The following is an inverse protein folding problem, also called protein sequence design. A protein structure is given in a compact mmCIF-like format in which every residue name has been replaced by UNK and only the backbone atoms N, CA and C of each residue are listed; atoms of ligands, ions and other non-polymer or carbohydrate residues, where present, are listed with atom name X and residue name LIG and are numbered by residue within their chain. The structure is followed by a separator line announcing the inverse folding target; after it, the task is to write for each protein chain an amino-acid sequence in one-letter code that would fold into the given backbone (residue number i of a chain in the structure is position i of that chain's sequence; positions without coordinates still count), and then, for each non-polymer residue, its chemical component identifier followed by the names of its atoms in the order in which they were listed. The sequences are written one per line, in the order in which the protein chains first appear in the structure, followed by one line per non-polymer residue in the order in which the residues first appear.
data_IF_913186975226
#
_entry.id   IF_913186975226
#
_cell.length_a   1.000
_cell.length_b   1.000
_cell.length_c   1.000
_cell.angle_alpha   90.00
_cell.angle_beta   90.00
_cell.angle_gamma   90.00
#
_symmetry.space_group_name_H-M   'P 1'
#
loop_
_entity.id
_entity.type
_entity.pdbx_description
1 polymer ?
#
# COMPACT_ATOMS: atom_id res chain seq x y z
N UNK A 1 16.85 -52.76 54.11
CA UNK A 1 16.88 -51.91 52.55
C UNK A 1 16.04 -51.01 52.48
N UNK A 2 17.10 -49.86 52.40
CA UNK A 2 16.52 -48.47 51.86
C UNK A 2 16.48 -48.27 50.57
N UNK A 3 15.64 -47.98 49.98
CA UNK A 3 15.18 -47.76 48.73
C UNK A 3 15.35 -46.28 48.07
N UNK A 4 16.10 -45.70 47.30
CA UNK A 4 16.53 -44.84 47.01
C UNK A 4 15.71 -44.48 45.99
N UNK A 5 14.83 -42.94 46.22
CA UNK A 5 13.87 -42.67 44.69
C UNK A 5 14.86 -41.47 43.74
N UNK A 6 14.97 -42.22 42.87
CA UNK A 6 15.65 -41.23 41.40
C UNK A 6 14.36 -40.01 40.90
N UNK A 7 14.79 -39.21 41.44
CA UNK A 7 14.05 -37.82 40.83
C UNK A 7 14.48 -37.74 39.14
N UNK A 8 13.49 -37.64 38.04
CA UNK A 8 14.26 -37.58 36.98
C UNK A 8 13.54 -35.80 36.10
N UNK A 9 14.88 -35.26 36.28
CA UNK A 9 14.32 -33.98 36.28
C UNK A 9 13.97 -34.22 34.63
N UNK A 10 13.08 -33.87 34.22
CA UNK A 10 12.69 -33.65 32.35
C UNK A 10 12.94 -32.15 32.06
N UNK A 11 14.14 -32.03 31.31
CA UNK A 11 14.91 -30.94 30.83
C UNK A 11 13.55 -30.51 29.69
N UNK A 12 12.63 -29.42 29.35
CA UNK A 12 12.01 -29.14 28.15
C UNK A 12 13.06 -28.17 27.35
N UNK A 13 13.28 -29.33 26.09
CA UNK A 13 13.23 -28.65 25.02
C UNK A 13 14.04 -27.27 24.70
N UNK A 14 14.91 -26.77 24.45
CA UNK A 14 15.21 -25.53 24.48
C UNK A 14 14.77 -24.94 23.20
N UNK A 15 13.71 -24.24 22.87
CA UNK A 15 12.95 -23.28 21.74
C UNK A 15 14.10 -22.81 20.91
N UNK A 16 14.87 -23.15 19.99
CA UNK A 16 15.90 -22.20 19.06
C UNK A 16 15.02 -21.40 18.27
N UNK A 17 15.24 -20.29 19.23
CA UNK A 17 14.73 -18.84 18.31
C UNK A 17 15.35 -18.89 17.38
N UNK A 18 14.79 -19.06 15.97
CA UNK A 18 14.75 -18.72 14.51
C UNK A 18 15.86 -17.15 14.62
N UNK A 19 16.90 -17.34 13.63
CA UNK A 19 17.86 -16.01 13.53
C UNK A 19 16.72 -14.84 13.10
N UNK A 20 16.79 -13.74 14.08
CA UNK A 20 16.19 -12.17 13.67
C UNK A 20 15.84 -12.30 12.15
N UNK A 21 15.61 -12.34 11.15
CA UNK A 21 15.95 -11.86 9.95
C UNK A 21 16.29 -10.31 10.09
N UNK A 22 17.30 -10.09 8.97
CA UNK A 22 18.39 -8.97 8.98
C UNK A 22 17.46 -8.00 8.57
N UNK A 23 16.49 -7.87 7.81
CA UNK A 23 15.23 -7.15 7.47
C UNK A 23 13.96 -7.48 7.73
N UNK A 24 13.48 -7.32 9.03
CA UNK A 24 11.63 -7.56 9.24
C UNK A 24 10.90 -6.77 9.02
N UNK A 25 9.64 -7.20 8.13
CA UNK A 25 8.48 -6.81 7.98
C UNK A 25 7.68 -7.37 8.46
N UNK A 26 6.32 -6.46 8.39
CA UNK A 26 5.48 -7.19 9.40
C UNK A 26 4.40 -6.41 8.98
N UNK A 27 2.56 -6.96 8.36
CA UNK A 27 2.11 -6.23 8.09
C UNK A 27 0.85 -6.72 8.95
N UNK A 28 0.10 -6.41 9.90
CA UNK A 28 -1.02 -6.47 10.60
C UNK A 28 -2.32 -5.34 10.25
N UNK A 29 -3.62 -6.50 9.71
CA UNK A 29 -4.54 -5.96 9.52
C UNK A 29 -5.78 -6.53 10.40
N UNK A 30 -6.59 -5.02 10.94
CA UNK A 30 -7.68 -5.51 11.50
C UNK A 30 -8.55 -5.47 10.57
N UNK A 31 -9.70 -6.46 9.86
CA UNK A 31 -10.38 -6.53 9.09
C UNK A 31 -11.96 -7.66 9.11
N UNK A 32 -11.81 -8.23 10.62
CA UNK A 32 -12.71 -9.06 10.97
C UNK A 32 -13.67 -8.58 11.71
N UNK A 33 -14.50 -8.42 12.17
CA UNK A 33 -15.58 -8.02 13.58
C UNK A 33 -14.81 -8.03 14.72
N UNK A 34 -14.25 -9.70 14.74
CA UNK A 34 -13.69 -9.69 16.51
C UNK A 34 -12.12 -8.55 16.45
N UNK A 35 -11.75 -8.75 15.24
CA UNK A 35 -10.65 -7.63 15.06
C UNK A 35 -11.20 -6.33 15.76
N UNK A 36 -12.02 -5.94 14.82
CA UNK A 36 -12.64 -4.11 15.61
C UNK A 36 -13.49 -3.68 16.91
N UNK A 37 -13.92 -5.23 17.52
CA UNK A 37 -14.11 -5.43 18.70
C UNK A 37 -12.74 -5.13 19.79
N UNK A 38 -11.26 -5.45 19.40
CA UNK A 38 -10.29 -5.54 19.99
C UNK A 38 -9.67 -3.81 19.83
N UNK A 39 -10.64 -2.76 19.54
CA UNK A 39 -10.11 -1.35 19.39
C UNK A 39 -11.13 -0.76 19.90
N UNK A 40 -10.85 0.53 20.27
CA UNK A 40 -11.84 1.29 21.27
C UNK A 40 -12.92 2.21 20.08
N UNK A 41 -13.78 1.82 19.61
CA UNK A 41 -14.86 2.31 18.79
C UNK A 41 -16.13 3.12 19.58
N UNK A 42 -15.83 4.23 18.79
CA UNK A 42 -16.64 5.85 19.29
C UNK A 42 -17.60 5.82 18.31
N UNK A 43 -19.01 6.07 18.47
CA UNK A 43 -20.23 6.65 17.38
C UNK A 43 -20.14 5.87 16.29
N UNK A 44 -19.28 4.42 16.45
CA UNK A 44 -19.01 3.46 14.81
C UNK A 44 -19.54 1.96 15.41
N UNK A 45 -20.59 1.50 14.08
CA UNK A 45 -21.46 0.05 14.62
C UNK A 45 -20.75 -0.81 13.57
N UNK A 46 -20.97 -1.99 13.57
CA UNK A 46 -20.94 -3.12 12.99
C UNK A 46 -21.92 -2.89 11.18
N UNK A 47 -21.52 -2.53 10.35
CA UNK A 47 -22.30 -2.32 9.09
C UNK A 47 -22.94 -3.32 8.80
N UNK A 48 -24.07 -3.60 7.73
CA UNK A 48 -24.24 -4.57 7.36
C UNK A 48 -23.44 -4.75 6.06
N UNK A 49 -23.37 -6.52 5.74
CA UNK A 49 -22.51 -6.96 4.83
C UNK A 49 -21.10 -7.18 6.24
N UNK A 50 -20.51 -6.85 6.97
CA UNK A 50 -19.75 -6.76 8.06
C UNK A 50 -18.45 -5.28 7.91
N UNK A 51 -17.65 -4.51 8.81
CA UNK A 51 -17.12 -3.86 8.70
C UNK A 51 -17.61 -2.60 9.56
N UNK A 52 -17.70 -1.81 9.81
CA UNK A 52 -17.61 -0.58 10.36
C UNK A 52 -18.03 0.72 9.71
N UNK A 53 -19.35 1.36 10.67
CA UNK A 53 -19.97 2.29 9.53
C UNK A 53 -20.14 3.36 10.60
N UNK A 54 -20.67 4.36 10.59
CA UNK A 54 -21.25 5.43 11.41
C UNK A 54 -22.51 4.96 12.44
N UNK A 55 -22.82 5.01 13.09
CA UNK A 55 -23.97 4.87 14.15
C UNK A 55 -24.67 5.84 14.71
N UNK A 56 -24.36 5.85 16.09
CA UNK A 56 -24.36 7.33 16.68
C UNK A 56 -23.71 8.52 16.54
N UNK A 57 -23.10 9.67 15.91
CA UNK A 57 -21.91 10.09 15.95
C UNK A 57 -21.75 10.54 17.07
N UNK A 58 -20.21 11.00 17.41
CA UNK A 58 -19.97 11.63 18.91
C UNK A 58 -19.64 12.85 18.52
N UNK A 59 -19.84 13.31 17.61
CA UNK A 59 -19.24 14.91 17.24
C UNK A 59 -19.75 14.98 16.16
N UNK A 60 -19.54 16.77 15.64
CA UNK A 60 -19.65 17.29 14.08
C UNK A 60 -18.14 17.87 14.25
N UNK A 61 -17.80 18.10 13.11
CA UNK A 61 -16.83 19.28 12.61
C UNK A 61 -17.19 19.95 11.56
N UNK A 62 -16.77 21.46 11.08
CA UNK A 62 -16.55 22.05 10.24
C UNK A 62 -15.08 21.73 9.74
N UNK A 63 -15.03 21.25 7.97
CA UNK A 63 -14.37 21.01 6.98
C UNK A 63 -14.74 21.66 5.78
N UNK A 64 -13.43 23.03 5.23
CA UNK A 64 -13.36 23.92 4.47
C UNK A 64 -12.36 22.52 3.14
N UNK A 65 -12.95 23.29 2.35
CA UNK A 65 -12.36 22.54 0.97
C UNK A 65 -12.13 23.45 0.02
N UNK A 66 -10.75 24.46 -0.03
CA UNK A 66 -10.81 25.67 -0.55
C UNK A 66 -10.55 25.18 -2.12
N UNK A 67 -10.04 24.24 -2.72
CA UNK A 67 -9.93 24.29 -4.30
C UNK A 67 -11.24 24.05 -4.88
N UNK A 68 -12.36 23.53 -3.78
CA UNK A 68 -13.64 23.01 -3.81
C UNK A 68 -14.69 24.17 -3.69
N UNK A 69 -14.12 25.62 -3.53
CA UNK A 69 -14.69 26.24 -2.69
C UNK A 69 -16.04 26.14 -1.45
N UNK A 70 -15.96 24.78 -0.66
CA UNK A 70 -16.96 24.10 -0.13
C UNK A 70 -16.64 24.42 1.29
N UNK A 71 -17.98 25.18 2.30
CA UNK A 71 -17.19 24.65 3.78
C UNK A 71 -18.85 23.56 4.20
N UNK A 72 -18.23 22.85 4.78
CA UNK A 72 -19.55 21.74 4.94
C UNK A 72 -19.22 21.20 6.30
N UNK A 73 -20.36 21.05 7.23
CA UNK A 73 -20.31 20.05 8.34
C UNK A 73 -20.42 18.73 8.50
N UNK A 74 -19.25 18.21 8.81
CA UNK A 74 -19.45 16.48 9.06
C UNK A 74 -19.55 15.89 10.14
N UNK A 75 -20.81 15.39 10.42
CA UNK A 75 -20.38 14.08 12.02
C UNK A 75 -19.93 13.10 11.24
N UNK A 76 -18.95 12.22 12.96
CA UNK A 76 -18.02 11.80 12.57
C UNK A 76 -17.90 10.56 13.81
N UNK A 77 -17.70 9.51 13.40
CA UNK A 77 -17.17 8.08 14.55
C UNK A 77 -15.97 7.84 14.21
N UNK A 78 -15.07 7.17 15.04
CA UNK A 78 -13.72 7.15 15.37
C UNK A 78 -13.81 5.37 15.67
N UNK A 79 -12.69 4.80 15.44
CA UNK A 79 -12.35 3.93 15.77
C UNK A 79 -10.71 3.96 15.71
N UNK A 80 -10.14 3.53 17.19
CA UNK A 80 -8.65 3.13 17.32
C UNK A 80 -8.36 1.92 18.15
N UNK A 81 -7.00 1.19 16.72
CA UNK A 81 -6.79 -0.19 17.12
C UNK A 81 -5.92 -0.26 19.16
N UNK A 82 -6.16 -1.49 19.45
CA UNK A 82 -5.11 -1.73 20.41
C UNK A 82 -3.48 -1.90 19.71
N UNK A 83 -2.83 -1.07 21.17
CA UNK A 83 -1.35 -1.14 20.53
C UNK A 83 -0.91 -2.68 19.83
N UNK A 84 -0.41 -2.58 19.03
CA UNK A 84 0.00 -3.42 18.31
C UNK A 84 1.71 -3.14 18.25
N UNK A 85 2.50 -4.86 18.45
CA UNK A 85 3.88 -4.70 18.67
C UNK A 85 4.03 -5.82 17.64
N UNK A 86 5.63 -5.29 16.49
CA UNK A 86 5.52 -6.27 15.24
C UNK A 86 6.61 -6.94 15.45
N UNK A 87 7.04 -7.10 16.81
CA UNK A 87 7.83 -8.34 17.22
C UNK A 87 9.08 -7.88 16.78
N UNK A 88 9.90 -6.79 16.60
CA UNK A 88 11.14 -5.69 15.84
C UNK A 88 10.45 -4.02 16.04
N UNK A 89 12.04 -3.84 16.61
CA UNK A 89 11.62 -2.21 16.41
C UNK A 89 11.40 -1.63 15.18
N UNK A 90 10.79 -1.42 14.74
CA UNK A 90 10.31 -0.74 13.14
C UNK A 90 11.04 0.55 13.36
N UNK A 91 11.23 1.18 11.76
CA UNK A 91 11.81 2.22 11.61
C UNK A 91 11.16 2.73 10.66
N UNK A 92 9.77 2.42 9.64
CA UNK A 92 8.89 2.59 8.78
C UNK A 92 7.86 2.14 9.35
N UNK A 93 6.57 3.00 8.66
CA UNK A 93 5.52 2.25 8.30
C UNK A 93 4.44 3.16 7.46
N UNK A 94 3.72 2.13 7.02
CA UNK A 94 2.67 2.54 5.86
C UNK A 94 1.21 1.92 6.32
N UNK A 95 0.49 2.75 6.34
CA UNK A 95 -1.42 2.68 6.70
C UNK A 95 -1.63 1.98 5.43
N UNK A 96 -2.52 1.11 5.49
CA UNK A 96 -3.22 0.67 4.38
C UNK A 96 -4.65 0.40 5.31
N UNK A 97 -5.63 1.20 4.15
CA UNK A 97 -7.18 1.38 4.50
C UNK A 97 -7.98 0.18 3.06
N UNK A 98 -9.05 -0.39 3.50
CA UNK A 98 -10.29 -0.93 2.58
C UNK A 98 -11.74 -0.09 3.16
N UNK A 99 -12.06 0.37 2.04
CA UNK A 99 -13.42 1.70 2.66
C UNK A 99 -13.90 1.70 1.09
N UNK A 100 -15.41 1.50 1.64
CA UNK A 100 -16.44 2.40 0.49
C UNK A 100 -16.89 3.99 1.44
N UNK A 101 -16.99 4.95 0.21
CA UNK A 101 -17.15 6.04 0.40
C UNK A 101 -18.33 6.74 -0.31
N UNK A 102 -18.97 6.41 -0.20
CA UNK A 102 -20.34 7.66 -1.23
C UNK A 102 -20.28 8.66 -1.02
N UNK A 103 -20.96 9.35 -1.75
CA UNK A 103 -20.64 10.71 -2.03
C UNK A 103 -21.35 10.95 -0.61
N UNK A 104 -20.76 12.61 -0.14
CA UNK A 104 -20.82 13.25 1.16
C UNK A 104 -20.26 12.86 2.20
N UNK A 105 -19.25 11.15 1.85
CA UNK A 105 -18.71 10.82 3.02
C UNK A 105 -17.20 10.40 2.54
N UNK A 106 -16.33 10.35 3.60
CA UNK A 106 -14.78 10.41 3.77
C UNK A 106 -14.13 10.04 5.08
N UNK A 107 -13.33 9.33 5.24
CA UNK A 107 -12.19 8.84 6.07
C UNK A 107 -11.11 9.52 6.03
N UNK A 108 -10.40 9.59 7.52
CA UNK A 108 -8.91 9.98 7.53
C UNK A 108 -8.65 8.75 8.80
N UNK A 109 -7.28 8.67 8.10
CA UNK A 109 -6.32 7.12 8.83
C UNK A 109 -5.12 8.55 9.57
N UNK A 110 -4.74 7.88 10.91
CA UNK A 110 -3.99 8.40 11.28
C UNK A 110 -3.26 7.16 12.03
N UNK A 111 -1.83 7.64 12.33
CA UNK A 111 -0.90 6.71 13.56
C UNK A 111 -0.47 7.23 14.70
N UNK A 112 -0.12 6.05 15.60
CA UNK A 112 1.06 6.87 16.46
C UNK A 112 1.40 5.60 17.10
N UNK A 113 3.30 6.17 17.31
CA UNK A 113 4.07 5.37 17.65
C UNK A 113 4.50 5.34 19.35
N UNK A 114 5.12 4.30 19.83
CA UNK A 114 5.65 4.11 20.76
C UNK A 114 7.21 3.70 21.00
N UNK A 115 8.50 4.84 20.58
CA UNK A 115 9.23 4.30 20.85
C UNK A 115 9.82 3.23 21.54
N UNK A 116 11.00 2.95 21.24
CA UNK A 116 12.09 1.43 22.43
C UNK A 116 12.53 2.60 23.25
N UNK A 117 12.57 3.94 23.18
CA UNK A 117 13.14 5.01 24.72
C UNK A 117 12.08 5.48 25.16
N UNK A 118 10.61 5.03 24.85
CA UNK A 118 9.83 5.21 26.16
C UNK A 118 8.53 6.76 25.12
N UNK A 119 8.77 7.60 24.40
CA UNK A 119 8.58 8.29 24.10
C UNK A 119 7.15 7.98 23.17
N UNK A 120 6.48 8.29 23.33
CA UNK A 120 4.64 8.40 22.49
C UNK A 120 4.90 9.83 21.20
N UNK A 121 4.78 9.38 20.16
CA UNK A 121 4.54 10.33 18.61
C UNK A 121 3.44 11.17 19.09
N UNK A 122 3.19 12.19 18.37
CA UNK A 122 1.51 12.74 17.98
C UNK A 122 0.82 11.77 17.27
N UNK A 123 -0.12 12.19 17.07
CA UNK A 123 -0.94 11.60 15.80
C UNK A 123 -0.56 11.69 14.76
N UNK A 124 -0.22 11.04 13.81
CA UNK A 124 0.89 11.15 12.17
C UNK A 124 -0.68 11.29 11.31
N UNK A 125 -1.14 12.40 10.41
CA UNK A 125 -2.54 12.03 9.46
C UNK A 125 -2.03 10.86 8.33
N UNK A 126 -2.04 9.75 8.23
CA UNK A 126 -1.46 8.99 6.87
C UNK A 126 -2.78 9.27 5.97
N UNK A 127 -3.78 9.96 5.70
CA UNK A 127 -4.43 10.10 4.64
C UNK A 127 -5.48 10.77 5.04
N UNK A 128 -6.03 11.99 4.09
CA UNK A 128 -7.66 12.13 4.46
C UNK A 128 -8.04 11.60 3.02
N UNK A 129 -8.94 10.77 2.76
CA UNK A 129 -9.18 9.75 1.77
C UNK A 129 -10.94 9.90 1.74
N UNK A 130 -11.42 10.09 -0.10
CA UNK A 130 -12.55 9.73 -0.60
C UNK A 130 -12.41 8.99 -1.99
N UNK A 131 -13.47 8.29 -2.00
CA UNK A 131 -13.14 7.52 -3.70
C UNK A 131 -13.31 8.50 -4.74
N UNK A 132 -14.44 9.68 -4.51
CA UNK A 132 -14.55 10.88 -5.51
C UNK A 132 -14.12 11.80 -4.49
N UNK A 133 -13.66 13.18 -5.82
CA UNK A 133 -13.01 13.90 -6.10
C UNK A 133 -13.95 15.13 -5.40
N UNK A 134 -15.40 15.20 -4.84
CA UNK A 134 -16.43 16.27 -5.40
C UNK A 134 -16.66 16.73 -3.69
N UNK A 135 -16.10 15.28 -2.45
CA UNK A 135 -16.33 16.02 -1.29
C UNK A 135 -15.55 16.81 -0.32
N UNK A 136 -14.15 16.09 -0.78
CA UNK A 136 -13.01 16.60 -0.32
C UNK A 136 -12.16 16.09 -1.48
N UNK A 137 -11.17 16.80 -1.66
CA UNK A 137 -10.07 16.91 -2.22
C UNK A 137 -8.76 15.90 -1.50
N UNK A 138 -9.42 14.32 -1.69
CA UNK A 138 -8.25 13.84 -1.50
C UNK A 138 -6.89 13.90 -1.44
N UNK A 139 -5.98 13.53 -0.33
CA UNK A 139 -4.55 14.56 0.03
C UNK A 139 -3.94 13.26 1.30
N UNK A 140 -3.10 13.52 0.71
CA UNK A 140 -1.64 13.26 2.26
C UNK A 140 -1.61 14.67 3.10
N UNK A 141 -0.68 15.01 4.16
CA UNK A 141 -0.79 16.42 5.01
C UNK A 141 0.68 16.36 5.30
N UNK A 142 1.24 17.19 4.47
CA UNK A 142 2.89 17.38 4.28
C UNK A 142 3.13 18.25 5.90
N UNK A 143 4.22 18.32 5.79
CA UNK A 143 5.36 18.86 6.76
C UNK A 143 5.03 17.75 8.37
N UNK A 144 4.63 17.58 8.47
CA UNK A 144 4.43 16.46 9.61
C UNK A 144 5.88 15.91 10.24
N UNK A 145 6.21 15.86 11.19
CA UNK A 145 7.21 15.84 11.94
C UNK A 145 7.29 16.06 13.86
N UNK A 146 7.75 15.31 14.21
CA UNK A 146 8.27 15.53 15.79
C UNK A 146 9.83 15.20 15.60
N UNK A 147 10.35 14.58 16.69
CA UNK A 147 11.99 14.55 17.24
C UNK A 147 12.01 13.52 17.04
N UNK A 148 10.83 12.44 16.77
CA UNK A 148 11.02 10.92 16.75
C UNK A 148 10.66 10.33 15.48
N UNK A 149 10.18 10.40 14.01
CA UNK A 149 10.25 10.47 13.41
C UNK A 149 9.31 12.31 12.42
N UNK A 150 8.95 11.60 10.96
CA UNK A 150 7.79 12.51 10.11
C UNK A 150 7.33 11.62 9.39
N UNK A 151 6.11 12.35 8.27
CA UNK A 151 5.46 11.28 7.51
C UNK A 151 5.96 11.85 5.78
N UNK A 152 6.83 10.91 5.19
CA UNK A 152 7.00 11.51 3.92
C UNK A 152 5.66 10.74 2.89
N UNK A 153 5.19 11.63 2.49
CA UNK A 153 3.94 11.46 1.36
C UNK A 153 2.59 9.89 2.40
N UNK A 154 3.01 8.51 2.36
CA UNK A 154 2.70 7.96 2.76
C UNK A 154 3.19 6.91 3.76
N UNK A 155 4.04 7.06 3.86
CA UNK A 155 5.07 6.45 5.08
C UNK A 155 5.56 7.49 6.12
N UNK A 156 5.14 6.74 7.15
CA UNK A 156 6.15 7.23 8.29
C UNK A 156 7.35 6.91 8.58
N UNK A 157 8.40 7.50 8.45
CA UNK A 157 10.00 7.51 8.91
C UNK A 157 10.49 8.16 9.88
N UNK A 158 10.76 6.95 11.12
CA UNK A 158 11.23 7.42 11.77
C UNK A 158 13.20 7.85 11.84
N UNK A 159 13.55 8.95 12.91
CA UNK A 159 14.76 9.51 12.72
C UNK A 159 15.62 8.83 13.03
N UNK A 160 17.11 9.28 12.64
CA UNK A 160 18.15 8.40 13.28
C UNK A 160 17.96 7.66 14.23
N UNK A 161 18.81 6.77 14.42
CA UNK A 161 18.48 6.20 15.92
C UNK A 161 17.71 6.24 16.89
N UNK A 162 16.24 6.58 16.29
CA UNK A 162 14.94 6.12 16.61
C UNK A 162 14.16 4.78 16.47
N UNK A 163 13.35 4.22 16.85
CA UNK A 163 12.64 3.07 16.32
C UNK A 163 11.54 2.84 17.13
N UNK A 164 10.36 2.46 16.39
CA UNK A 164 8.71 1.94 17.37
C UNK A 164 8.86 0.76 17.78
N UNK A 165 8.58 0.21 19.33
CA UNK A 165 8.29 -0.93 19.66
C UNK A 165 6.80 -0.91 19.30
N UNK A 166 5.79 -0.25 19.41
CA UNK A 166 4.28 -0.68 18.92
C UNK A 166 4.00 0.45 18.24
N UNK A 167 2.56 0.49 17.66
CA UNK A 167 2.38 1.79 17.28
C UNK A 167 0.49 0.91 17.30
N UNK A 168 -0.44 2.36 17.37
CA UNK A 168 -1.64 2.44 17.00
C UNK A 168 -2.35 3.04 15.95
N UNK A 169 -3.60 2.66 14.94
CA UNK A 169 -3.83 3.14 14.10
C UNK A 169 -5.15 3.76 14.37
N UNK A 170 -5.97 5.23 13.72
CA UNK A 170 -7.00 5.50 14.35
C UNK A 170 -7.76 5.83 12.94
N UNK A 171 -8.99 5.35 13.07
CA UNK A 171 -10.00 6.02 11.46
C UNK A 171 -10.91 6.68 11.90
N UNK A 172 -11.26 8.12 11.97
CA UNK A 172 -12.23 8.74 11.93
C UNK A 172 -13.05 8.57 10.43
N UNK A 173 -14.32 8.39 10.79
CA UNK A 173 -15.37 8.56 9.35
C UNK A 173 -16.31 9.28 9.47
N UNK A 174 -16.34 10.08 8.64
CA UNK A 174 -17.33 11.15 8.31
C UNK A 174 -18.30 10.79 7.69
N UNK A 175 -19.30 11.87 7.54
CA UNK A 175 -20.47 12.03 6.47
C UNK A 175 -20.72 13.50 6.70
N UNK A 176 -21.25 13.57 5.85
CA UNK A 176 -22.27 15.09 5.38
C UNK A 176 -23.45 15.13 6.97
N UNK A 177 -24.00 16.19 7.66
CA UNK A 177 -24.41 16.39 8.97
C UNK A 177 -25.56 16.44 8.11
N UNK A 178 -26.99 15.81 8.35
CA UNK A 178 -28.03 15.88 8.21
C UNK A 178 -28.43 14.51 7.31
N UNK A 179 -27.52 13.41 6.74
CA UNK A 179 -27.92 12.91 5.79
C UNK A 179 -27.66 11.22 6.61
N UNK A 180 -28.25 10.55 5.59
CA UNK A 180 -28.35 8.90 6.44
C UNK A 180 -27.05 7.81 5.77
N UNK A 181 -26.20 8.36 5.04
CA UNK A 181 -24.98 8.19 4.54
C UNK A 181 -23.97 7.93 5.18
N UNK A 182 -23.38 6.73 5.34
CA UNK A 182 -22.43 6.33 5.73
C UNK A 182 -21.14 6.03 5.16
N UNK A 183 -19.74 6.49 5.15
CA UNK A 183 -18.79 5.67 4.96
C UNK A 183 -18.53 4.21 5.80
N UNK A 184 -18.12 3.14 4.53
CA UNK A 184 -17.69 1.54 5.13
C UNK A 184 -16.55 1.18 5.23
N UNK A 185 -16.18 1.00 6.42
CA UNK A 185 -14.27 0.31 6.58
C UNK A 185 -14.31 -0.57 6.74
N UNK A 186 -13.67 -1.45 5.64
CA UNK A 186 -13.92 -3.12 5.74
C UNK A 186 -12.18 -3.86 6.19
N UNK A 187 -11.40 -3.22 6.07
CA UNK A 187 -9.90 -3.12 6.87
C UNK A 187 -8.82 -1.87 6.88
N UNK A 188 -8.88 -2.00 8.51
CA UNK A 188 -7.39 -0.88 8.31
C UNK A 188 -6.42 -2.31 8.86
N UNK A 189 -4.59 -1.47 8.60
CA UNK A 189 -3.65 -1.95 9.35
C UNK A 189 -2.64 -1.15 8.73
N UNK A 190 -1.05 -1.76 9.03
CA UNK A 190 0.17 -1.33 8.47
C UNK A 190 0.92 -2.33 8.50
N UNK A 191 1.51 -1.97 7.37
CA UNK A 191 3.07 -2.36 7.50
C UNK A 191 4.15 -1.52 7.96
N UNK A 192 5.06 -2.72 8.80
CA UNK A 192 6.41 -1.86 9.85
C UNK A 192 7.63 -2.87 8.78
N UNK A 193 8.29 -1.91 9.37
CA UNK A 193 9.94 -2.40 8.65
C UNK A 193 11.18 -1.77 9.40
N UNK A 194 11.78 -2.66 9.52
CA UNK A 194 13.75 -2.21 9.88
C UNK A 194 14.54 -2.11 8.84
N UNK A 195 14.44 -2.24 7.73
CA UNK A 195 15.14 -3.07 6.65
C UNK A 195 16.64 -1.75 6.54
N UNK A 196 17.89 -2.47 6.98
CA UNK A 196 18.80 -1.76 6.85
C UNK A 196 19.35 -1.20 5.31
N UNK A 197 20.14 0.15 5.77
CA UNK A 197 20.79 0.74 4.40
C UNK A 197 21.55 -0.60 3.49
N UNK A 198 21.24 -0.86 1.95
CA UNK A 198 22.08 -1.57 1.73
C UNK A 198 21.76 -1.29 0.04
N UNK A 199 22.76 -1.02 -0.91
CA UNK A 199 22.49 -0.83 -2.42
C UNK A 199 22.84 -2.20 -3.14
N UNK A 200 23.24 -3.28 -2.93
CA UNK A 200 22.69 -4.91 -3.43
C UNK A 200 21.83 -5.54 -2.61
N UNK A 201 21.98 -6.36 -2.97
CA UNK A 201 20.52 -7.95 -2.23
C UNK A 201 21.31 -8.89 -2.96
N UNK A 202 21.31 -10.22 -2.59
CA UNK A 202 21.76 -11.60 -2.91
C UNK A 202 20.40 -11.97 -3.67
N UNK A 203 20.99 -11.85 -4.97
CA UNK A 203 19.63 -12.98 -5.96
C UNK A 203 19.18 -14.21 -5.25
N UNK A 204 17.41 -13.89 -5.20
CA UNK A 204 17.18 -14.81 -4.57
C UNK A 204 16.65 -16.41 -5.71
N UNK A 205 16.86 -17.70 -5.08
CA UNK A 205 17.05 -19.03 -5.96
C UNK A 205 15.19 -18.84 -6.34
N UNK A 206 14.82 -19.76 -7.48
CA UNK A 206 13.64 -20.12 -7.70
C UNK A 206 12.72 -20.60 -6.14
N UNK A 207 11.65 -20.43 -6.15
CA UNK A 207 10.68 -20.73 -5.13
C UNK A 207 9.80 -21.43 -6.18
N UNK A 208 9.90 -21.84 -7.41
CA UNK A 208 8.65 -22.68 -8.42
C UNK A 208 7.96 -22.06 -9.14
N UNK A 209 8.06 -20.65 -9.36
CA UNK A 209 7.40 -20.31 -10.61
C UNK A 209 7.59 -19.58 -12.05
N UNK A 210 9.05 -20.31 -11.78
CA UNK A 210 9.89 -20.25 -13.15
C UNK A 210 8.65 -21.08 -14.83
N UNK A 211 8.52 -20.36 -15.46
CA UNK A 211 7.81 -20.45 -16.58
C UNK A 211 6.13 -20.46 -16.49
N UNK A 212 5.62 -19.86 -15.54
CA UNK A 212 4.81 -18.81 -15.17
C UNK A 212 4.57 -17.43 -15.70
N UNK A 213 3.05 -17.23 -16.27
CA UNK A 213 2.79 -16.09 -16.67
C UNK A 213 1.13 -15.87 -16.34
N UNK A 214 0.95 -14.77 -15.50
CA UNK A 214 -0.67 -14.90 -15.40
C UNK A 214 -1.33 -13.70 -16.32
N UNK A 215 -1.98 -14.09 -16.91
CA UNK A 215 -3.30 -13.11 -17.78
C UNK A 215 -2.94 -11.92 -17.20
N UNK A 216 -2.59 -11.17 -16.95
CA UNK A 216 -2.68 -9.30 -16.59
C UNK A 216 -3.07 -8.60 -17.48
N UNK A 217 -4.35 -8.07 -17.94
CA UNK A 217 -4.48 -7.21 -19.02
C UNK A 217 -2.87 -6.08 -19.11
N UNK A 218 -2.57 -5.32 -20.34
CA UNK A 218 -1.63 -4.91 -20.42
C UNK A 218 -2.61 -3.04 -21.00
N UNK A 219 -1.41 -2.09 -20.03
CA UNK A 219 -1.76 -0.77 -19.88
C UNK A 219 -0.76 0.14 -20.24
N UNK A 220 -0.36 0.48 -21.16
CA UNK A 220 0.19 1.60 -21.34
C UNK A 220 -0.01 2.82 -20.44
N UNK A 221 1.05 3.72 -19.66
CA UNK A 221 0.29 5.31 -19.18
C UNK A 221 0.63 6.38 -20.30
N UNK A 222 1.68 5.76 -21.16
CA UNK A 222 2.54 7.17 -22.41
C UNK A 222 1.26 6.81 -23.30
N UNK A 223 0.11 6.15 -23.56
CA UNK A 223 -1.07 6.21 -24.76
C UNK A 223 -1.62 7.72 -24.12
N UNK A 224 -2.19 8.28 -22.55
CA UNK A 224 -2.23 9.12 -22.10
C UNK A 224 -1.82 10.05 -21.94
N UNK A 225 -0.38 10.37 -22.44
CA UNK A 225 0.21 11.77 -22.52
C UNK A 225 -0.66 12.67 -22.65
N UNK A 226 -0.73 13.66 -21.90
CA UNK A 226 -1.32 15.15 -22.19
C UNK A 226 -2.87 14.76 -21.64
N UNK A 227 -3.16 13.43 -21.54
CA UNK A 227 -5.30 13.26 -20.99
C UNK A 227 -5.14 13.87 -19.65
N UNK A 228 -6.30 14.85 -19.47
CA UNK A 228 -6.42 15.02 -17.89
C UNK A 228 -5.19 15.76 -17.27
N UNK A 229 -4.98 16.85 -18.01
CA UNK A 229 -3.40 17.31 -17.12
C UNK A 229 -3.19 17.55 -15.73
N UNK A 230 -4.02 18.13 -15.22
CA UNK A 230 -4.41 18.13 -14.04
C UNK A 230 -4.69 17.02 -12.89
N UNK A 231 -4.49 15.99 -13.49
CA UNK A 231 -3.98 14.47 -12.64
C UNK A 231 -2.41 14.01 -12.50
N UNK A 232 -1.53 14.95 -12.61
CA UNK A 232 -0.17 14.48 -13.01
C UNK A 232 0.32 14.33 -14.03
N UNK A 233 -0.18 15.33 -14.52
CA UNK A 233 1.01 15.75 -16.42
C UNK A 233 0.16 14.98 -17.24
N UNK A 234 -0.77 14.12 -16.85
CA UNK A 234 -1.38 13.51 -18.00
C UNK A 234 -0.66 12.24 -18.61
N UNK A 235 -0.79 11.17 -18.57
CA UNK A 235 -0.08 9.90 -18.85
C UNK A 235 1.56 9.76 -17.93
N UNK A 236 1.98 10.95 -18.18
CA UNK A 236 3.54 10.68 -17.95
C UNK A 236 3.52 10.25 -16.19
N UNK A 237 2.64 10.32 -15.45
CA UNK A 237 3.20 10.23 -14.11
C UNK A 237 1.74 8.79 -13.37
N UNK A 238 1.48 8.73 -14.13
CA UNK A 238 0.57 7.46 -14.30
C UNK A 238 0.56 6.27 -13.80
N UNK A 239 2.20 5.69 -13.85
CA UNK A 239 2.96 4.28 -13.68
C UNK A 239 1.78 3.49 -12.05
N UNK A 240 1.86 3.95 -11.40
CA UNK A 240 0.66 3.36 -10.33
C UNK A 240 -0.72 3.25 -10.63
N UNK A 241 -1.52 4.17 -11.07
CA UNK A 241 -2.64 4.05 -11.59
C UNK A 241 -2.93 2.86 -11.84
N UNK A 242 -2.49 2.51 -13.56
CA UNK A 242 -2.13 2.21 -14.69
C UNK A 242 -2.12 0.65 -13.69
N UNK A 243 -0.69 0.32 -13.49
CA UNK A 243 -0.30 -0.76 -12.64
C UNK A 243 -1.71 -1.67 -11.80
N UNK A 244 -2.07 -0.56 -10.90
CA UNK A 244 -3.55 -1.17 -10.12
C UNK A 244 -4.32 -1.46 -10.73
N UNK A 245 -4.69 -0.92 -12.04
CA UNK A 245 -6.42 -0.80 -12.89
C UNK A 245 -6.19 -2.21 -13.70
N UNK A 246 -4.42 -2.58 -14.15
CA UNK A 246 -4.23 -3.94 -14.65
C UNK A 246 -4.28 -5.06 -13.65
N UNK A 247 -4.11 -5.05 -12.32
CA UNK A 247 -4.77 -6.12 -11.33
C UNK A 247 -5.71 -6.20 -11.40
N UNK A 248 -6.77 -4.63 -10.70
CA UNK A 248 -8.38 -4.49 -10.82
C UNK A 248 -9.04 -5.60 -11.76
N UNK A 249 -8.78 -5.40 -12.84
CA UNK A 249 -8.95 -6.05 -14.21
C UNK A 249 -8.82 -7.53 -14.08
N UNK A 250 -7.85 -7.88 -13.65
CA UNK A 250 -7.21 -9.38 -13.89
C UNK A 250 -8.32 -9.95 -13.21
N UNK A 251 -8.54 -9.36 -11.94
CA UNK A 251 -10.01 -10.08 -10.94
C UNK A 251 -10.99 -9.52 -11.41
N UNK A 252 -11.52 -9.34 -12.68
CA UNK A 252 -12.80 -8.83 -13.27
C UNK A 252 -13.42 -8.20 -12.85
N UNK A 253 -13.01 -6.78 -11.85
CA UNK A 253 -13.21 -5.82 -11.56
C UNK A 253 -12.85 -4.56 -12.07
N UNK A 254 -13.76 -3.13 -11.68
CA UNK A 254 -13.19 -2.44 -12.47
C UNK A 254 -14.72 -1.60 -12.38
N UNK A 255 -14.53 0.05 -12.66
CA UNK A 255 -15.25 0.56 -13.26
C UNK A 255 -16.32 0.20 -14.36
N UNK A 256 -17.37 0.90 -14.28
CA UNK A 256 -18.38 0.79 -14.59
C UNK A 256 -18.66 1.57 -15.94
N UNK A 257 -19.27 1.37 -17.54
CA UNK A 257 -19.40 2.57 -18.05
C UNK A 257 -20.50 3.48 -17.99
N UNK A 258 -20.96 3.43 -16.62
CA UNK A 258 -21.68 4.68 -16.57
C UNK A 258 -20.08 5.54 -15.63
N UNK A 259 -19.18 4.94 -14.95
CA UNK A 259 -18.36 5.71 -14.38
C UNK A 259 -17.11 5.74 -15.04
N UNK A 260 -17.29 5.24 -16.67
CA UNK A 260 -15.99 5.72 -17.28
C UNK A 260 -16.65 7.10 -18.20
N UNK A 261 -18.56 7.76 -17.73
CA UNK A 261 -19.35 7.88 -18.92
C UNK A 261 -18.36 9.48 -19.03
N UNK A 262 -17.77 9.93 -18.35
CA UNK A 262 -17.10 11.29 -18.24
C UNK A 262 -15.65 11.59 -18.37
N UNK A 263 -15.15 10.12 -19.15
CA UNK A 263 -13.80 10.18 -19.71
C UNK A 263 -14.26 10.64 -21.46
N UNK A 264 -13.31 11.07 -21.79
CA UNK A 264 -13.64 11.73 -23.37
C UNK A 264 -13.61 10.28 -24.30
N UNK A 265 -14.54 9.58 -24.81
CA UNK A 265 -14.73 8.75 -25.54
C UNK A 265 -13.56 8.64 -26.63
N UNK A 266 -12.76 9.53 -27.31
CA UNK A 266 -11.52 9.50 -28.11
C UNK A 266 -10.43 9.35 -27.97
N UNK A 267 -10.34 8.55 -25.78
CA UNK A 267 -9.20 8.16 -25.62
C UNK A 267 -9.36 6.50 -25.21
N UNK A 268 -8.05 6.20 -25.56
CA UNK A 268 -7.95 4.47 -25.40
C UNK A 268 -7.98 4.26 -23.85
N UNK A 269 -8.14 3.23 -22.75
CA UNK A 269 -8.06 2.63 -22.15
C UNK A 269 -8.99 3.85 -21.08
N UNK A 270 -10.15 4.13 -21.12
CA UNK A 270 -10.62 4.75 -20.03
C UNK A 270 -10.50 4.57 -18.43
N UNK A 271 -10.46 3.35 -18.00
CA UNK A 271 -10.15 2.79 -16.82
C UNK A 271 -9.05 3.32 -16.20
N UNK A 272 -7.92 3.77 -16.86
CA UNK A 272 -6.58 4.32 -16.35
C UNK A 272 -6.54 5.72 -15.89
N UNK A 273 -7.83 6.81 -17.10
CA UNK A 273 -7.98 7.90 -16.71
C UNK A 273 -8.40 7.71 -15.24
N UNK A 274 -9.69 6.66 -15.50
CA UNK A 274 -10.52 6.75 -14.41
C UNK A 274 -9.41 6.48 -13.08
N UNK A 275 -8.61 5.89 -12.73
CA UNK A 275 -7.99 5.15 -11.71
C UNK A 275 -6.99 6.44 -11.66
N UNK A 276 -6.42 7.09 -12.67
CA UNK A 276 -5.87 8.11 -12.05
C UNK A 276 -6.47 9.42 -11.30
N UNK A 277 -7.47 9.99 -11.75
CA UNK A 277 -8.65 10.90 -11.33
C UNK A 277 -8.77 10.33 -9.49
N UNK A 278 -9.10 9.05 -9.89
CA UNK A 278 -9.86 8.36 -8.75
C UNK A 278 -8.31 7.84 -7.57
N UNK A 279 -6.84 8.04 -7.56
CA UNK A 279 -6.25 7.94 -6.97
C UNK A 279 -5.06 9.24 -6.77
N UNK A 280 -5.54 10.73 -7.21
CA UNK A 280 -4.93 11.63 -7.30
C UNK A 280 -4.67 11.85 -5.90
N UNK A 281 -3.37 12.34 -5.47
CA UNK A 281 -3.27 13.25 -4.11
C UNK A 281 -2.79 14.23 -4.43
N UNK A 282 -3.72 15.17 -3.60
CA UNK A 282 -4.13 16.53 -3.72
C UNK A 282 -2.86 17.37 -3.61
N UNK A 283 -2.05 16.86 -2.41
CA UNK A 283 -0.88 17.56 -1.35
C UNK A 283 0.31 17.51 -1.84
N UNK A 284 0.46 15.57 -2.64
CA UNK A 284 1.91 14.70 -3.23
C UNK A 284 1.78 15.22 -4.67
N UNK A 285 0.55 16.02 -4.83
CA UNK A 285 0.24 16.57 -6.40
C UNK A 285 0.56 15.24 -7.38
N UNK A 286 0.16 13.83 -6.87
CA UNK A 286 0.82 12.71 -7.92
C UNK A 286 -0.36 11.53 -7.60
N UNK A 287 -0.26 10.29 -8.39
CA UNK A 287 -1.17 9.51 -8.17
C UNK A 287 -0.41 8.47 -7.68
N UNK A 288 1.06 8.34 -7.28
CA UNK A 288 2.07 7.41 -6.77
C UNK A 288 1.76 6.93 -5.47
N UNK A 289 1.03 7.49 -4.95
CA UNK A 289 0.46 7.35 -2.97
C UNK A 289 -0.10 6.13 -3.45
N UNK A 290 1.02 4.91 -2.37
CA UNK A 290 0.75 3.90 -2.70
C UNK A 290 -0.61 2.98 -1.90
N UNK A 291 -0.95 3.71 -0.65
CA UNK A 291 -2.13 3.29 0.25
C UNK A 291 -3.91 3.66 -0.80
N UNK A 292 -3.08 5.05 -1.32
CA UNK A 292 -4.78 5.46 -2.38
C UNK A 292 -4.62 4.60 -3.09
N UNK A 293 -4.01 4.18 -4.04
CA UNK A 293 -4.16 2.68 -5.25
C UNK A 293 -4.96 1.65 -4.71
N UNK A 294 -3.87 0.47 -3.20
CA UNK A 294 -4.94 -0.42 -2.97
C UNK A 294 -6.50 0.02 -2.14
N UNK A 295 -6.75 1.51 -2.01
CA UNK A 295 -7.95 1.67 -1.80
C UNK A 295 -9.16 1.99 -2.70
N UNK A 296 -8.57 2.31 -3.60
CA UNK A 296 -9.09 2.52 -5.23
C UNK A 296 -9.56 1.09 -5.53
N UNK A 297 -8.42 0.53 -5.50
CA UNK A 297 -8.90 -1.23 -5.57
C UNK A 297 -9.89 -1.62 -4.91
N UNK A 298 -9.53 -1.78 -4.00
CA UNK A 298 -10.76 -1.57 -2.60
C UNK A 298 -12.15 -1.37 -2.83
N UNK A 299 -12.50 -0.53 -3.66
CA UNK A 299 -13.23 0.46 -3.95
C UNK A 299 -14.68 -0.62 -4.76
N UNK A 300 -14.03 -1.65 -5.92
CA UNK A 300 -14.59 -2.52 -6.91
C UNK A 300 -14.72 -3.82 -5.82
N UNK A 301 -14.67 -3.38 -4.58
CA UNK A 301 -14.99 -5.19 -4.02
C UNK A 301 -13.27 -6.18 -3.51
N UNK A 302 -12.48 -5.60 -3.89
CA UNK A 302 -11.18 -5.92 -4.01
C UNK A 302 -10.99 -6.08 -2.38
N UNK A 303 -9.40 -6.49 -2.09
CA UNK A 303 -9.04 -6.11 -0.55
C UNK A 303 -7.24 -5.69 -1.18
N UNK A 304 -7.02 -4.84 -0.45
CA UNK A 304 -5.85 -4.21 -0.97
C UNK A 304 -4.99 -4.05 0.36
N UNK A 305 -3.50 -3.72 0.13
CA UNK A 305 -2.33 -3.47 1.17
C UNK A 305 -1.18 -3.26 0.68
N UNK A 306 -0.63 -2.65 0.89
CA UNK A 306 0.60 -2.18 0.92
C UNK A 306 1.78 -2.97 1.81
N UNK A 307 2.86 -3.69 1.61
CA UNK A 307 3.76 -4.36 2.40
C UNK A 307 5.16 -4.30 1.69
N UNK A 308 6.23 -5.11 2.91
CA UNK A 308 7.06 -5.26 1.82
C UNK A 308 7.50 -6.79 1.73
N UNK A 309 8.23 -7.27 0.54
CA UNK A 309 8.24 -8.55 0.22
C UNK A 309 10.12 -8.37 0.04
N UNK A 310 10.67 -9.84 0.70
CA UNK A 310 12.16 -9.96 0.96
C UNK A 310 12.87 -10.32 0.04
N UNK A 311 12.47 -10.96 -1.10
CA UNK A 311 12.50 -11.99 -2.03
C UNK A 311 12.09 -12.28 -3.55
N UNK A 312 12.44 -11.91 -4.34
CA UNK A 312 11.65 -12.42 -6.22
C UNK A 312 11.47 -14.28 -5.59
N UNK A 313 11.84 -14.49 -4.83
CA UNK A 313 11.32 -16.35 -3.72
C UNK A 313 9.95 -16.08 -3.63
N UNK A 314 9.85 -14.97 -2.18
CA UNK A 314 8.59 -14.41 -2.20
C UNK A 314 7.02 -14.30 -3.16
N UNK A 315 7.87 -13.09 -4.61
CA UNK A 315 6.78 -12.98 -5.13
C UNK A 315 6.62 -14.05 -6.05
N UNK A 316 7.45 -15.50 -6.23
CA UNK A 316 7.05 -16.41 -7.22
C UNK A 316 5.86 -17.17 -5.97
N UNK A 317 5.91 -17.92 -4.36
CA UNK A 317 4.71 -17.86 -3.71
C UNK A 317 3.65 -16.89 -4.43
N UNK A 318 3.33 -15.90 -4.45
CA UNK A 318 2.02 -14.97 -5.22
C UNK A 318 2.00 -15.36 -6.38
N UNK A 319 2.71 -15.59 -7.32
CA UNK A 319 2.72 -16.32 -8.47
C UNK A 319 2.01 -17.74 -8.52
N UNK A 320 2.60 -18.03 -7.97
CA UNK A 320 2.06 -19.61 -7.56
C UNK A 320 0.72 -19.66 -7.31
N UNK A 321 0.04 -18.95 -6.32
CA UNK A 321 -1.20 -18.31 -5.70
C UNK A 321 -2.13 -17.76 -6.87
N UNK A 322 -1.64 -17.61 -8.15
CA UNK A 322 -2.33 -17.14 -9.12
C UNK A 322 -2.85 -15.38 -8.27
N UNK A 323 -1.85 -14.11 -7.96
CA UNK A 323 -1.66 -13.15 -7.30
C UNK A 323 -0.71 -12.63 -7.97
N UNK A 324 -0.79 -11.53 -9.21
CA UNK A 324 0.15 -10.82 -9.59
C UNK A 324 0.49 -9.54 -8.64
N UNK A 325 2.07 -9.22 -9.00
CA UNK A 325 2.62 -8.50 -7.43
C UNK A 325 3.18 -7.45 -8.11
N UNK A 326 2.60 -5.95 -7.64
CA UNK A 326 2.96 -4.45 -8.14
C UNK A 326 4.31 -4.04 -7.07
N UNK A 327 5.26 -3.93 -7.97
CA UNK A 327 6.44 -3.17 -6.97
C UNK A 327 6.63 -1.69 -6.99
N UNK A 328 7.67 -1.32 -6.74
CA UNK A 328 7.85 0.15 -6.84
C UNK A 328 9.28 -0.06 -7.03
N UNK A 329 9.68 0.67 -8.15
CA UNK A 329 10.87 0.73 -8.33
C UNK A 329 12.33 1.58 -8.61
N UNK A 330 13.34 1.85 -8.68
CA UNK A 330 13.93 3.43 -8.74
C UNK A 330 15.39 3.09 -8.96
N UNK A 331 15.53 3.33 -10.05
CA UNK A 331 16.92 2.87 -11.11
C UNK A 331 17.55 4.07 -11.97
N UNK A 332 19.15 4.06 -12.40
CA UNK A 332 19.42 4.61 -12.92
C UNK A 332 19.07 3.66 -15.01
N UNK A 333 19.25 4.36 -16.16
CA UNK A 333 18.63 3.39 -16.95
C UNK A 333 19.94 2.48 -17.30
N UNK A 334 20.80 2.41 -17.09
CA UNK A 334 21.97 1.50 -17.05
C UNK A 334 22.09 0.57 -16.12
N UNK A 335 20.90 0.69 -14.84
CA UNK A 335 20.76 -0.93 -13.84
C UNK A 335 19.36 -1.84 -14.30
N UNK A 336 19.26 -1.49 -15.72
CA UNK A 336 17.87 -2.71 -15.76
C UNK A 336 17.89 -2.43 -17.10
N UNK A 337 18.50 -3.74 -17.73
CA UNK A 337 18.79 -3.67 -19.34
C UNK A 337 17.44 -3.72 -20.15
N UNK A 338 17.26 -3.86 -21.17
CA UNK A 338 16.05 -3.60 -21.81
C UNK A 338 14.66 -2.75 -21.26
N UNK A 339 14.84 -1.96 -20.20
CA UNK A 339 14.22 -0.79 -19.57
C UNK A 339 13.64 0.44 -20.76
N UNK A 340 15.37 1.13 -21.24
CA UNK A 340 15.28 2.30 -21.79
C UNK A 340 15.11 3.50 -21.37
N UNK A 341 14.80 3.57 -19.96
CA UNK A 341 14.77 4.57 -19.30
C UNK A 341 15.49 4.28 -17.92
N UNK A 342 15.60 5.58 -17.23
CA UNK A 342 15.65 5.93 -15.68
C UNK A 342 14.46 6.40 -15.01
N UNK A 343 14.48 6.65 -13.54
CA UNK A 343 13.61 6.84 -12.92
C UNK A 343 13.92 6.96 -11.55
N UNK A 344 13.38 8.02 -10.71
CA UNK A 344 13.11 8.22 -9.16
C UNK A 344 12.34 7.47 -8.69
N UNK A 345 11.11 6.97 -9.49
CA UNK A 345 10.30 6.42 -8.80
C UNK A 345 9.13 5.82 -9.72
N UNK A 346 9.26 4.06 -10.03
CA UNK A 346 7.98 3.74 -10.72
C UNK A 346 7.16 2.47 -10.26
N UNK A 347 6.26 2.27 -11.15
CA UNK A 347 5.42 1.03 -10.10
C UNK A 347 5.04 0.13 -11.71
N UNK A 348 5.20 -0.86 -11.60
CA UNK A 348 5.40 -2.09 -12.55
C UNK A 348 4.57 -3.43 -12.17
N UNK A 349 3.91 -4.32 -12.64
CA UNK A 349 3.24 -5.62 -12.13
C UNK A 349 3.84 -6.46 -12.44
N UNK A 350 4.49 -7.78 -11.62
CA UNK A 350 5.27 -8.62 -11.56
C UNK A 350 4.26 -9.84 -11.90
N UNK A 351 4.29 -10.09 -13.23
CA UNK A 351 2.75 -11.45 -13.73
C UNK A 351 3.47 -12.46 -13.65
N UNK A 352 5.07 -12.47 -13.67
CA UNK A 352 5.79 -14.33 -14.40
C UNK A 352 7.27 -14.02 -14.11
N UNK A 353 7.31 -15.38 -14.38
CA UNK A 353 8.78 -15.42 -14.40
C UNK A 353 9.01 -16.31 -15.67
N UNK A 354 9.96 -16.00 -16.65
CA UNK A 354 10.54 -16.59 -17.77
C UNK A 354 11.18 -18.53 -17.11
N UNK A 355 11.00 -19.19 -18.38
CA UNK A 355 11.73 -20.85 -17.82
C UNK A 355 13.43 -20.40 -16.65
N UNK A 356 13.95 -19.55 -17.30
CA UNK A 356 15.55 -19.23 -16.49
C UNK A 356 15.15 -18.63 -15.26
N UNK A 357 14.05 -18.26 -14.94
CA UNK A 357 13.82 -17.36 -13.91
C UNK A 357 13.76 -15.41 -14.27
N UNK A 358 13.90 -15.37 -15.54
CA UNK A 358 13.78 -13.88 -15.57
C UNK A 358 12.27 -13.21 -15.07
N UNK A 359 12.15 -12.19 -14.74
CA UNK A 359 10.93 -11.17 -13.83
C UNK A 359 10.29 -10.97 -15.58
N UNK A 360 9.07 -11.62 -15.67
CA UNK A 360 8.07 -11.04 -16.69
C UNK A 360 7.45 -9.37 -15.85
N UNK A 361 7.37 -8.89 -16.05
CA UNK A 361 6.60 -7.48 -15.89
C UNK A 361 5.71 -6.78 -16.85
N UNK A 362 4.61 -5.87 -16.50
CA UNK A 362 3.84 -5.31 -16.93
C UNK A 362 4.69 -4.40 -16.67
N UNK A 363 4.93 -3.41 -17.51
CA UNK A 363 5.76 -1.95 -17.45
C UNK A 363 5.32 -0.90 -17.85
N UNK A 364 4.39 -0.38 -17.25
CA UNK A 364 3.15 0.87 -17.94
C UNK A 364 3.98 1.87 -18.82
N UNK A 365 5.40 1.96 -18.44
CA UNK A 365 6.20 3.50 -19.23
C UNK A 365 6.64 2.56 -20.50
N UNK A 366 5.28 2.31 -21.59
CA UNK A 366 5.96 1.63 -22.20
C UNK A 366 5.27 2.49 -23.52
N UNK A 367 5.27 2.07 -24.70
CA UNK A 367 5.04 3.59 -26.04
C UNK A 367 3.14 3.07 -26.41
N UNK A 368 3.29 1.95 -26.25
CA UNK A 368 1.65 0.90 -26.04
C UNK A 368 1.38 -0.06 -25.77
N UNK A 369 0.02 -0.51 -25.40
CA UNK A 369 -0.54 -1.82 -24.52
C UNK A 369 0.49 -2.92 -24.81
N UNK A 370 0.84 -2.88 -26.41
CA UNK A 370 1.36 -4.07 -26.92
C UNK A 370 2.77 -4.56 -26.11
N UNK A 371 3.71 -3.12 -26.33
CA UNK A 371 5.04 -2.85 -25.93
C UNK A 371 5.28 -3.39 -23.99
N UNK A 372 3.61 -3.62 -23.51
CA UNK A 372 3.80 -2.74 -21.97
C UNK A 372 4.64 -4.31 -21.46
N UNK A 373 4.75 -5.56 -22.06
CA UNK A 373 5.44 -6.62 -21.04
C UNK A 373 6.77 -6.61 -21.68
N UNK A 374 7.44 -6.52 -20.31
CA UNK A 374 9.09 -6.69 -20.43
C UNK A 374 9.66 -7.80 -19.56
N UNK A 375 10.88 -8.85 -20.30
CA UNK A 375 11.41 -9.49 -19.51
C UNK A 375 12.65 -9.08 -18.72
N UNK A 376 12.69 -8.77 -17.63
CA UNK A 376 13.79 -8.18 -17.01
C UNK A 376 15.12 -9.11 -16.26
N UNK A 377 16.09 -9.00 -16.14
CA UNK A 377 16.89 -10.09 -15.79
C UNK A 377 16.57 -9.60 -14.34
N UNK A 378 16.80 -11.08 -13.92
CA UNK A 378 16.93 -11.73 -12.26
C UNK A 378 17.37 -10.56 -11.11
N UNK A 379 18.61 -10.84 -11.26
CA UNK A 379 19.55 -10.10 -10.60
C UNK A 379 19.29 -8.48 -10.10
N UNK A 380 19.04 -8.11 -11.39
CA UNK A 380 19.26 -6.18 -11.90
C UNK A 380 17.89 -6.12 -11.06
N UNK A 381 16.64 -7.03 -11.87
CA UNK A 381 15.30 -6.43 -11.17
C UNK A 381 15.00 -6.29 -9.44
N UNK A 382 15.91 -7.40 -9.02
CA UNK A 382 15.87 -7.84 -7.68
C UNK A 382 16.53 -6.80 -6.47
N UNK A 383 17.86 -5.98 -7.27
CA UNK A 383 18.60 -5.39 -6.95
C UNK A 383 18.02 -4.07 -6.56
N UNK A 384 17.19 -3.48 -7.84
CA UNK A 384 16.59 -2.51 -8.31
C UNK A 384 15.59 -2.30 -6.98
N UNK A 385 14.55 -3.14 -6.95
CA UNK A 385 13.28 -4.01 -5.50
C UNK A 385 13.76 -3.61 -4.44
N UNK A 386 14.61 -4.52 -4.06
CA UNK A 386 15.02 -4.74 -2.83
C UNK A 386 16.11 -3.84 -1.92
N UNK A 387 16.46 -3.01 -2.64
CA UNK A 387 17.66 -1.68 -2.16
C UNK A 387 16.98 -0.75 -1.25
N UNK A 388 17.64 -0.30 -0.90
CA UNK A 388 16.81 0.84 0.02
C UNK A 388 17.71 2.30 0.15
N UNK A 389 19.01 2.03 -0.62
CA UNK A 389 20.04 3.12 -1.10
C UNK A 389 20.19 3.02 -2.26
N UNK A 390 20.25 3.94 -2.95
CA UNK A 390 21.12 4.08 -4.56
C UNK A 390 21.96 5.36 -4.86
N UNK A 391 22.82 5.57 -6.02
CA UNK A 391 23.31 6.25 -6.48
C UNK A 391 22.48 6.68 -7.44
N UNK A 392 21.84 8.29 -7.39
CA UNK A 392 21.32 8.92 -8.29
C UNK A 392 21.88 9.29 -9.36
N UNK A 393 21.16 10.07 -10.54
CA UNK A 393 21.66 10.66 -11.37
C UNK A 393 23.24 11.69 -11.56
N UNK A 394 23.11 12.21 -10.43
CA UNK A 394 23.83 12.96 -10.26
C UNK A 394 25.12 12.38 -9.22
N UNK A 395 24.89 11.72 -9.17
CA UNK A 395 26.10 10.94 -7.64
C UNK A 395 26.43 10.95 -6.48
N UNK A 396 25.11 11.68 -6.19
CA UNK A 396 24.52 11.26 -4.54
C UNK A 396 23.45 10.12 -4.39
N UNK A 397 23.56 10.09 -3.00
CA UNK A 397 22.88 8.74 -2.66
C UNK A 397 21.27 9.37 -2.30
N UNK A 398 20.33 8.24 -3.00
CA UNK A 398 18.59 8.42 -2.95
C UNK A 398 18.14 7.15 -2.43
N UNK A 399 16.90 7.17 -1.67
CA UNK A 399 16.07 5.75 -1.21
C UNK A 399 15.77 5.53 -2.13
N UNK A 400 15.78 3.89 -2.47
CA UNK A 400 15.41 2.66 -3.12
C UNK A 400 14.20 2.42 -2.35
N UNK A 401 13.24 1.74 -3.24
CA UNK A 401 11.90 1.36 -3.05
C UNK A 401 12.13 0.20 -1.72
N UNK A 402 12.78 -0.27 -1.40
CA UNK A 402 13.53 -1.65 -0.09
C UNK A 402 12.58 -2.86 -0.24
N UNK A 403 12.06 -3.06 -1.54
CA UNK A 403 11.03 -3.88 -1.70
C UNK A 403 8.95 -3.94 -1.11
N UNK A 404 8.94 -2.54 -1.37
CA UNK A 404 7.30 -1.99 -1.40
C UNK A 404 6.52 -3.21 -2.56
N UNK A 405 4.98 -3.23 -1.97
CA UNK A 405 4.63 -4.51 -2.81
C UNK A 405 3.31 -4.01 -2.37
N UNK A 406 2.31 -4.30 -3.70
CA UNK A 406 0.81 -4.23 -3.48
C UNK A 406 0.56 -5.63 -3.85
N UNK A 407 -0.49 -5.89 -2.49
CA UNK A 407 -1.36 -6.96 -2.94
C UNK A 407 -2.25 -6.64 -2.53
N UNK A 408 -2.82 -7.02 -3.72
CA UNK A 408 -4.77 -7.05 -4.43
C UNK A 408 -5.28 -8.25 -4.93
N UNK A 409 -6.38 -8.33 -4.37
CA UNK A 409 -7.15 -9.74 -4.42
C UNK A 409 -8.47 -9.80 -3.68
N UNK A 410 -9.35 -10.68 -4.52
CA UNK A 410 -10.74 -11.08 -4.21
C UNK A 410 -10.79 -11.12 -2.28
N UNK A 411 -11.65 -10.21 -2.06
CA UNK A 411 -12.02 -11.06 -0.39
C UNK A 411 -11.78 -12.15 0.28
N UNK A 412 -10.95 -13.15 1.28
CA UNK A 412 -10.88 -14.25 1.08
C UNK A 412 -10.11 -15.05 0.80
N UNK A 413 -9.34 -14.71 -0.12
CA UNK A 413 -8.49 -15.43 -1.46
C UNK A 413 -7.05 -15.34 -0.24
N UNK A 414 -6.81 -17.09 0.12
CA UNK A 414 -5.92 -17.09 0.69
C UNK A 414 -4.27 -16.45 0.56
N UNK A 415 -3.36 -15.91 1.13
CA UNK A 415 -2.28 -15.20 1.00
C UNK A 415 -0.91 -16.39 1.06
N UNK A 416 0.39 -16.86 0.35
CA UNK A 416 1.08 -17.53 0.55
C UNK A 416 1.51 -17.05 1.66
N UNK A 417 2.18 -18.44 2.80
CA UNK A 417 3.13 -17.98 3.74
C UNK A 417 3.95 -17.68 3.29
N UNK A 418 5.09 -16.21 3.94
CA UNK A 418 6.13 -15.80 3.83
C UNK A 418 7.13 -16.78 4.60
#
# INVERSE_FOLDING_TARGET
MLAAAAVLLHLAPATTAQPRSDAPVDFHPWRTPRDFQTGLVEGLRPGPGGGLVIGRPVGSIEHTEPALGTTRTYEYGRWTSPSYQPGFDATQLVASWNASTPRRTWLQVEMRGQTTAGATTPWFVMGRWALGDQDIQRTTVSGQQDENGFVDVDTFVARSGVTLSSYRLRVTLYREAGTRLTPRLTMVGAMTSAIPDRFTVPTSPSAGAWGRELPVPRYSQNVHVGEYPQYGGGGEAWCSPTSTEMVVEYWGRGPSPADLAWVDPSYADPSVDHAARFTYDKDYDGTGNWPFNTAYAASFGLSGHITRLSSLADVEKFILAGIPVITSQSFRAEELDGAGYGTAGHIMVVVGFTEEGDVIANDPASPDNEAVRHVYQREQFETIWLRTKRYNSSGGISSGSGGIAYIITPPGKPLPRL
#
